data_IF_228870341600
#
_entry.id   IF_228870341600
#
_cell.length_a   1.000
_cell.length_b   1.000
_cell.length_c   1.000
_cell.angle_alpha   90.00
_cell.angle_beta   90.00
_cell.angle_gamma   90.00
#
_symmetry.space_group_name_H-M   'P 1'
#
loop_
_entity.id
_entity.type
_entity.pdbx_description
1 polymer ?
#
# COMPACT_ATOMS: atom_id res chain seq x y z
N UNK A 1 6.79 -40.78 32.29
CA UNK A 1 7.40 -39.37 31.62
C UNK A 1 6.15 -38.56 31.31
N UNK A 2 6.12 -37.42 32.16
CA UNK A 2 5.32 -36.37 32.12
C UNK A 2 5.65 -35.79 30.50
N UNK A 3 4.95 -36.04 29.47
CA UNK A 3 4.69 -34.79 28.57
C UNK A 3 4.37 -33.89 28.70
N UNK A 4 5.22 -32.80 28.12
CA UNK A 4 5.15 -31.59 28.08
C UNK A 4 3.67 -31.21 27.05
N UNK A 5 2.75 -30.31 28.08
CA UNK A 5 1.61 -29.79 27.54
C UNK A 5 1.92 -29.04 26.11
N UNK A 6 1.17 -29.15 24.90
CA UNK A 6 1.35 -28.75 23.55
C UNK A 6 1.70 -27.35 23.53
N UNK A 7 1.45 -26.68 24.68
CA UNK A 7 1.04 -25.19 24.43
C UNK A 7 2.48 -24.41 25.10
N UNK A 8 3.01 -25.03 25.92
CA UNK A 8 4.55 -24.98 25.77
C UNK A 8 5.09 -25.39 24.56
N UNK A 9 5.19 -26.71 24.38
CA UNK A 9 5.96 -27.09 23.60
C UNK A 9 5.90 -26.14 22.10
N UNK A 10 4.80 -25.60 21.68
CA UNK A 10 4.93 -24.44 20.39
C UNK A 10 5.81 -23.48 20.56
N UNK A 11 5.88 -22.69 21.74
CA UNK A 11 7.30 -21.52 21.88
C UNK A 11 8.38 -21.85 20.62
N UNK A 12 8.96 -23.18 21.24
CA UNK A 12 9.95 -23.54 20.10
C UNK A 12 9.67 -23.39 19.20
N UNK A 13 8.43 -23.64 18.15
CA UNK A 13 7.97 -23.65 16.89
C UNK A 13 8.83 -22.63 16.03
N UNK A 14 9.35 -22.19 15.00
CA UNK A 14 9.81 -21.13 13.99
C UNK A 14 8.00 -20.45 13.28
N UNK A 15 8.54 -18.88 13.30
CA UNK A 15 7.64 -18.36 12.89
C UNK A 15 6.94 -18.82 11.22
N UNK A 16 7.96 -19.82 10.46
CA UNK A 16 7.54 -20.24 9.12
C UNK A 16 6.61 -21.33 9.23
N UNK A 17 6.19 -21.84 10.70
CA UNK A 17 5.23 -22.57 10.39
C UNK A 17 3.25 -22.10 10.04
N UNK A 18 3.02 -22.59 9.14
CA UNK A 18 1.66 -22.69 8.23
C UNK A 18 0.74 -22.59 9.48
N UNK A 19 -0.26 -22.10 9.46
CA UNK A 19 -1.27 -21.51 10.62
C UNK A 19 -2.69 -21.57 9.13
N UNK A 20 -4.09 -21.53 9.48
CA UNK A 20 -4.86 -21.37 9.49
C UNK A 20 -6.06 -20.02 9.84
N UNK A 21 -6.66 -19.27 9.10
CA UNK A 21 -7.27 -18.74 10.20
C UNK A 21 -8.70 -18.46 9.69
N UNK A 22 -9.63 -18.12 10.20
CA UNK A 22 -11.03 -17.49 9.51
C UNK A 22 -10.76 -15.77 9.48
N UNK A 23 -10.75 -15.12 8.66
CA UNK A 23 -11.03 -13.73 8.57
C UNK A 23 -12.04 -13.82 7.75
N UNK A 24 -12.72 -12.37 8.45
CA UNK A 24 -13.82 -11.87 7.67
C UNK A 24 -13.87 -10.06 7.89
N UNK A 25 -14.20 -9.55 6.97
CA UNK A 25 -13.81 -8.00 6.85
C UNK A 25 -14.84 -7.59 5.54
N UNK A 26 -15.00 -6.36 5.61
CA UNK A 26 -15.99 -5.78 4.69
C UNK A 26 -14.71 -4.83 3.66
N UNK A 27 -15.69 -4.82 2.23
CA UNK A 27 -15.36 -4.25 1.55
C UNK A 27 -14.42 -2.97 1.64
N UNK A 28 -14.62 -2.38 1.98
CA UNK A 28 -13.92 -1.08 2.36
C UNK A 28 -12.25 -1.23 3.35
N UNK A 29 -12.44 -2.08 4.24
CA UNK A 29 -11.15 -1.95 5.20
C UNK A 29 -10.21 -3.04 4.44
N UNK A 30 -10.91 -4.12 3.18
CA UNK A 30 -10.38 -4.91 2.34
C UNK A 30 -9.39 -4.34 1.13
N UNK A 31 -10.22 -2.99 0.55
CA UNK A 31 -9.56 -2.54 -0.32
C UNK A 31 -8.28 -1.24 0.59
N UNK A 32 -8.60 -1.20 1.47
CA UNK A 32 -6.97 -0.74 2.65
C UNK A 32 -5.84 -1.08 2.78
N UNK A 33 -6.54 -2.53 2.93
CA UNK A 33 -5.37 -3.75 3.26
C UNK A 33 -4.33 -3.91 2.17
N UNK A 34 -5.41 -4.33 0.69
CA UNK A 34 -4.63 -4.47 -0.47
C UNK A 34 -3.74 -3.30 -0.42
N UNK A 35 -4.07 -1.97 -0.61
CA UNK A 35 -2.97 -1.21 -0.71
C UNK A 35 -2.00 -1.23 -0.37
N UNK A 36 -1.83 -1.55 1.15
CA UNK A 36 -0.69 -1.64 2.16
C UNK A 36 -0.09 -2.87 1.91
N UNK A 37 -0.68 -3.83 1.37
CA UNK A 37 -0.11 -5.15 1.28
C UNK A 37 0.50 -5.71 -0.16
N UNK A 38 -0.23 -5.27 -1.11
CA UNK A 38 0.21 -5.21 -2.49
C UNK A 38 0.92 -3.95 -2.87
N UNK A 39 1.78 -3.41 -1.99
CA UNK A 39 2.78 -2.89 -2.06
C UNK A 39 3.96 -3.15 -2.05
N UNK A 40 4.87 -2.85 -3.14
CA UNK A 40 6.36 -2.86 -3.53
C UNK A 40 7.75 -3.46 -2.26
N UNK A 41 7.31 -2.17 -0.95
CA UNK A 41 7.23 -1.58 -0.08
C UNK A 41 6.96 -2.92 1.07
N UNK A 42 5.60 -3.76 1.25
CA UNK A 42 5.36 -4.67 1.82
C UNK A 42 6.40 -6.21 1.60
N UNK A 43 6.51 -6.96 2.74
CA UNK A 43 7.07 -7.99 2.84
C UNK A 43 6.49 -9.22 1.79
N UNK A 44 7.70 -9.45 1.08
CA UNK A 44 6.60 -10.55 -0.04
C UNK A 44 6.06 -11.47 0.00
N UNK A 45 6.20 -12.51 0.83
CA UNK A 45 5.03 -13.20 1.29
C UNK A 45 3.33 -12.38 1.44
N UNK A 46 3.28 -11.68 2.26
CA UNK A 46 2.22 -11.23 2.30
C UNK A 46 1.62 -10.68 1.21
N UNK A 47 2.19 -9.86 0.29
CA UNK A 47 2.03 -9.63 -1.08
C UNK A 47 1.92 -10.80 -1.99
N UNK A 48 2.71 -11.54 -1.97
CA UNK A 48 1.62 -13.05 -2.77
C UNK A 48 -0.06 -13.35 -2.43
N UNK A 49 -0.02 -12.98 -0.79
CA UNK A 49 -1.36 -13.28 -0.43
C UNK A 49 -2.56 -12.36 -1.17
N UNK A 50 -1.79 -10.96 -0.81
CA UNK A 50 -3.13 -9.62 -1.41
C UNK A 50 -2.98 -10.05 -2.69
N UNK A 51 -2.32 -10.43 -3.50
CA UNK A 51 -2.16 -10.25 -5.15
C UNK A 51 -3.10 -11.45 -5.69
N UNK A 52 -3.65 -12.32 -4.92
CA UNK A 52 -4.22 -13.13 -5.18
C UNK A 52 -6.04 -12.73 -4.67
N UNK A 53 -5.93 -12.14 -3.43
CA UNK A 53 -6.96 -11.41 -3.22
C UNK A 53 -7.71 -10.22 -3.70
N UNK A 54 -6.69 -9.37 -4.53
CA UNK A 54 -6.85 -8.43 -5.45
C UNK A 54 -7.64 -9.29 -6.83
N UNK A 55 -7.06 -10.48 -7.20
CA UNK A 55 -8.05 -11.06 -8.21
C UNK A 55 -9.61 -11.52 -8.16
N UNK A 56 -9.41 -12.10 -6.73
CA UNK A 56 -11.16 -12.35 -6.01
C UNK A 56 -11.50 -11.03 -5.82
N UNK A 57 -11.25 -9.80 -5.61
CA UNK A 57 -11.67 -8.75 -5.46
C UNK A 57 -12.57 -8.46 -7.07
N UNK A 58 -11.71 -8.30 -8.14
CA UNK A 58 -12.32 -8.40 -9.40
C UNK A 58 -12.82 -9.24 -10.05
N UNK A 59 -12.87 -10.54 -9.64
CA UNK A 59 -13.85 -11.23 -9.94
C UNK A 59 -15.46 -11.41 -9.23
N UNK A 60 -15.31 -10.75 -8.08
CA UNK A 60 -16.72 -10.64 -7.39
C UNK A 60 -17.20 -9.80 -7.38
N UNK A 61 -16.50 -8.44 -7.69
CA UNK A 61 -17.13 -7.33 -7.44
C UNK A 61 -16.28 -6.23 -8.38
N UNK A 62 -16.52 -6.32 -10.26
CA UNK A 62 -15.61 -5.61 -11.11
C UNK A 62 -15.87 -4.51 -10.83
N UNK A 63 -16.95 -3.37 -10.80
CA UNK A 63 -16.94 -2.25 -10.40
C UNK A 63 -16.55 -1.56 -9.53
N UNK A 64 -16.17 -2.14 -8.24
CA UNK A 64 -15.76 -1.66 -7.35
C UNK A 64 -14.61 -1.64 -7.47
N UNK A 65 -13.97 -3.19 -7.70
CA UNK A 65 -12.55 -3.09 -8.68
C UNK A 65 -11.73 -1.89 -9.16
N UNK A 66 -13.01 -1.75 -10.54
CA UNK A 66 -12.21 -0.65 -11.44
C UNK A 66 -11.99 0.62 -10.85
N UNK A 67 -13.00 0.60 -9.92
CA UNK A 67 -12.86 2.02 -9.23
C UNK A 67 -11.89 2.09 -8.20
N UNK A 68 -11.62 0.95 -7.70
CA UNK A 68 -10.77 1.13 -6.51
C UNK A 68 -9.40 1.36 -7.19
N UNK A 69 -9.38 0.33 -8.19
CA UNK A 69 -7.88 0.46 -9.06
C UNK A 69 -6.94 2.05 -9.78
N UNK A 70 -8.74 2.58 -9.93
CA UNK A 70 -8.26 4.06 -10.71
C UNK A 70 -8.27 5.27 -9.57
N UNK A 71 -9.02 5.40 -8.45
CA UNK A 71 -8.91 6.43 -7.92
C UNK A 71 -8.13 6.32 -6.39
N UNK A 72 -7.30 4.91 -5.94
CA UNK A 72 -6.87 4.73 -5.13
C UNK A 72 -5.51 3.46 -5.31
N UNK A 73 -5.56 2.96 -5.77
CA UNK A 73 -4.08 1.67 -6.02
C UNK A 73 -3.32 2.77 -7.07
N UNK A 74 -3.63 2.67 -8.19
CA UNK A 74 -3.04 3.33 -9.02
C UNK A 74 -2.92 4.95 -9.47
N UNK A 75 -4.45 5.45 -8.38
CA UNK A 75 -4.27 7.26 -8.48
C UNK A 75 -3.52 7.60 -7.33
N UNK A 76 -2.99 8.94 -7.49
CA UNK A 76 -2.28 9.22 -7.05
C UNK A 76 -2.72 10.83 -5.82
N UNK A 77 -2.41 10.86 -4.29
CA UNK A 77 -2.52 11.59 -3.85
C UNK A 77 -1.41 12.60 -3.69
N UNK A 78 -1.74 13.94 -4.03
CA UNK A 78 -1.02 15.40 -3.78
C UNK A 78 -1.30 16.12 -2.48
N UNK A 79 -0.32 16.28 -1.60
CA UNK A 79 -0.70 17.23 -0.61
C UNK A 79 -0.99 18.53 -1.19
N UNK A 80 -1.31 19.98 -0.26
CA UNK A 80 -1.74 21.06 -1.00
C UNK A 80 -0.78 21.33 -1.10
N UNK A 81 0.71 21.92 -0.31
CA UNK A 81 1.53 22.16 -1.49
C UNK A 81 1.93 21.63 -2.83
N UNK A 82 1.56 20.12 -2.49
CA UNK A 82 2.04 19.38 -4.01
C UNK A 82 1.25 19.91 -4.90
N UNK A 83 -0.06 19.69 -4.59
CA UNK A 83 -0.94 20.44 -5.66
C UNK A 83 -0.66 22.04 -6.27
N UNK A 84 -0.37 22.77 -5.14
CA UNK A 84 0.35 24.29 -5.65
C UNK A 84 1.57 24.08 -6.80
N UNK A 85 2.28 23.04 -5.85
CA UNK A 85 3.51 22.96 -7.30
C UNK A 85 3.53 22.39 -8.19
N UNK A 86 2.18 21.66 -8.97
CA UNK A 86 1.79 21.48 -9.91
C UNK A 86 1.08 22.10 -10.67
N UNK A 87 0.73 23.65 -10.21
CA UNK A 87 -0.06 24.48 -10.70
C UNK A 87 0.90 25.33 -11.05
N UNK A 88 2.32 25.31 -10.43
CA UNK A 88 3.47 26.18 -11.05
C UNK A 88 3.59 25.74 -12.11
N UNK A 89 4.45 24.55 -12.00
CA UNK A 89 5.11 23.53 -12.90
C UNK A 89 4.38 24.23 -14.43
N UNK A 90 2.89 23.70 -14.19
CA UNK A 90 2.21 23.32 -15.91
C UNK A 90 2.00 24.56 -16.26
N UNK A 91 2.28 25.99 -15.64
CA UNK A 91 2.91 27.04 -16.25
C UNK A 91 4.11 27.77 -16.42
N UNK A 92 4.90 26.97 -16.58
CA UNK A 92 6.66 26.87 -17.13
C UNK A 92 7.18 27.34 -15.95
N UNK A 93 6.50 27.41 -14.34
CA UNK A 93 7.31 28.00 -13.53
C UNK A 93 8.62 26.87 -12.70
N UNK A 94 9.72 27.31 -12.95
CA UNK A 94 10.47 26.43 -12.32
C UNK A 94 10.63 26.81 -10.65
N UNK A 95 9.65 25.76 -9.94
CA UNK A 95 9.79 25.66 -8.11
C UNK A 95 10.43 25.12 -7.60
N UNK A 96 11.65 25.54 -6.62
CA UNK A 96 12.64 24.49 -5.91
C UNK A 96 11.64 23.92 -4.64
N UNK A 97 12.74 23.11 -3.90
CA UNK A 97 12.10 22.52 -2.95
C UNK A 97 11.86 23.45 -2.24
N UNK A 98 12.21 24.68 -1.88
CA UNK A 98 12.66 25.58 -1.00
C UNK A 98 11.10 26.69 -1.31
N UNK A 99 10.74 26.59 -2.08
CA UNK A 99 9.20 27.41 -2.42
C UNK A 99 7.91 26.81 -2.50
N UNK A 100 8.78 25.19 -2.35
CA UNK A 100 7.16 24.67 -2.63
C UNK A 100 6.66 24.51 -1.01
N UNK A 101 7.46 24.64 -0.07
CA UNK A 101 7.18 24.19 1.60
C UNK A 101 6.77 23.10 1.79
N UNK A 102 7.23 21.82 1.39
CA UNK A 102 7.27 20.58 1.14
C UNK A 102 8.45 20.18 2.37
N UNK A 103 8.81 19.00 3.23
CA UNK A 103 9.57 18.73 3.45
C UNK A 103 10.60 17.98 2.72
N UNK A 104 12.11 17.66 2.79
CA UNK A 104 12.91 17.14 2.01
C UNK A 104 11.95 15.84 1.17
N UNK A 105 11.86 14.69 2.55
CA UNK A 105 10.89 13.99 2.36
C UNK A 105 9.94 13.62 1.43
N UNK A 106 8.73 14.89 1.96
CA UNK A 106 7.70 15.14 0.49
C UNK A 106 8.26 15.75 -0.70
N UNK A 107 9.22 16.11 -0.89
CA UNK A 107 9.51 16.77 -1.97
C UNK A 107 10.21 15.42 -2.87
N UNK A 108 10.65 14.81 -2.14
CA UNK A 108 11.28 13.31 -2.60
C UNK A 108 9.84 12.37 -3.25
N UNK A 109 9.07 12.12 -2.56
CA UNK A 109 7.90 11.48 -2.77
C UNK A 109 7.34 11.94 -3.98
N UNK A 110 7.09 13.78 -3.88
CA UNK A 110 6.71 14.28 -5.02
C UNK A 110 7.63 13.86 -6.71
N UNK A 111 8.75 14.47 -6.53
CA UNK A 111 9.21 14.13 -7.55
C UNK A 111 9.24 12.68 -8.22
N UNK A 112 9.33 11.76 -7.61
CA UNK A 112 9.09 10.54 -8.23
C UNK A 112 7.93 10.18 -8.23
N UNK A 113 7.01 10.82 -7.99
CA UNK A 113 5.43 10.76 -7.99
C UNK A 113 5.27 10.99 -9.81
N UNK A 114 5.93 12.10 -9.74
CA UNK A 114 5.46 12.75 -11.05
C UNK A 114 6.79 12.65 -12.08
N UNK A 115 7.46 11.50 -11.72
CA UNK A 115 8.89 11.43 -12.83
C UNK A 115 9.94 12.45 -13.07
N UNK A 116 9.91 13.64 -12.03
CA UNK A 116 10.49 14.49 -11.94
C UNK A 116 11.80 14.16 -11.62
N UNK A 117 12.76 13.03 -11.09
CA UNK A 117 13.71 12.91 -10.59
C UNK A 117 14.35 12.33 -11.77
N UNK A 118 15.28 12.65 -12.68
CA UNK A 118 16.42 12.58 -13.66
C UNK A 118 17.23 11.63 -12.99
#
# INVERSE_FOLDING_TARGET
KESLARELARMNLPLNFYTQMYWKIDLHNLMHFLTLRADSHAQYEIRVYADVMLKLLERWVPYTYEAYMQYRKEGARLSKNGLETVKKLLKNQKVTQEESGMSKREWDEFSELLDLSS
#
